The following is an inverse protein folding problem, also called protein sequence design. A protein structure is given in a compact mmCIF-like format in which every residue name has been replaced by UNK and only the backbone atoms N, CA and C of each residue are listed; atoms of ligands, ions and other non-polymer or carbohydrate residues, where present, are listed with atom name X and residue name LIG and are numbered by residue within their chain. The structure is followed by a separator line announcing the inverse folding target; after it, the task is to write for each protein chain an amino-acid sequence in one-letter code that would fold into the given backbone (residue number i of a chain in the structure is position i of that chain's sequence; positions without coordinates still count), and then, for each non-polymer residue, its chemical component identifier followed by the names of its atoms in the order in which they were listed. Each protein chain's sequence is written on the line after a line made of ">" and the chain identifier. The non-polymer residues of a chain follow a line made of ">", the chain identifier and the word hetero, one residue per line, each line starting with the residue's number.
data_IF_213224069149
#
_entry.id   IF_213224069149
#
_cell.length_a   1.000
_cell.length_b   1.000
_cell.length_c   1.000
_cell.angle_alpha   90.00
_cell.angle_beta   90.00
_cell.angle_gamma   90.00
#
_symmetry.space_group_name_H-M   'P 1'
#
loop_
_entity.id
_entity.type
_entity.pdbx_description
1 polymer ?
#
# COMPACT_ATOMS: atom_id res chain seq x y z
N UNK A 1 -16.79 16.43 -31.50
CA UNK A 1 -16.19 16.46 -29.87
C UNK A 1 -16.67 15.19 -29.44
N UNK A 2 -15.81 14.48 -29.27
CA UNK A 2 -16.74 13.25 -28.77
C UNK A 2 -16.64 13.08 -27.37
N UNK A 3 -17.93 12.55 -26.72
CA UNK A 3 -18.26 11.93 -25.16
C UNK A 3 -17.17 11.63 -24.79
N UNK A 4 -16.72 12.42 -23.29
CA UNK A 4 -16.35 11.72 -22.02
C UNK A 4 -17.24 11.16 -21.04
N UNK A 5 -18.91 11.35 -21.24
CA UNK A 5 -19.39 10.93 -20.54
C UNK A 5 -19.29 9.03 -20.35
N UNK A 6 -18.97 8.07 -20.97
CA UNK A 6 -19.00 6.63 -21.23
C UNK A 6 -17.65 6.31 -20.88
N UNK A 7 -16.69 7.02 -21.37
CA UNK A 7 -15.20 6.36 -21.00
C UNK A 7 -14.72 6.87 -19.10
N UNK A 8 -15.66 7.69 -18.58
CA UNK A 8 -15.69 8.22 -17.30
C UNK A 8 -16.35 7.11 -16.45
N UNK A 9 -17.56 6.55 -17.06
CA UNK A 9 -18.20 5.66 -16.38
C UNK A 9 -17.74 4.16 -16.15
N UNK A 10 -16.92 3.86 -17.58
CA UNK A 10 -16.18 2.84 -17.36
C UNK A 10 -14.85 2.13 -16.92
N UNK A 11 -13.98 3.36 -16.95
CA UNK A 11 -12.90 3.73 -15.60
C UNK A 11 -13.45 3.70 -14.34
N UNK A 12 -14.46 4.03 -13.84
CA UNK A 12 -14.81 4.27 -12.07
C UNK A 12 -15.56 2.78 -11.69
N UNK A 13 -15.78 2.06 -12.82
CA UNK A 13 -16.68 0.84 -12.40
C UNK A 13 -15.64 -0.41 -12.64
N UNK A 14 -14.71 -0.24 -13.15
CA UNK A 14 -13.51 -0.61 -12.97
C UNK A 14 -12.54 -0.76 -11.59
N UNK A 15 -12.92 0.40 -11.55
CA UNK A 15 -12.04 0.59 -9.64
C UNK A 15 -12.43 0.44 -8.81
N UNK A 16 -14.10 -0.38 -9.15
CA UNK A 16 -14.67 -0.61 -8.17
C UNK A 16 -15.24 -2.17 -7.86
N UNK A 17 -15.39 -3.03 -8.99
CA UNK A 17 -14.56 -4.35 -8.81
C UNK A 17 -13.09 -3.90 -8.23
N UNK A 18 -12.40 -3.51 -8.52
CA UNK A 18 -10.96 -3.39 -8.11
C UNK A 18 -10.48 -2.88 -6.55
N UNK A 19 -11.73 -2.57 -5.50
CA UNK A 19 -11.17 -3.25 -3.93
C UNK A 19 -12.08 -4.30 -3.55
N UNK A 20 -12.94 -5.13 -4.52
CA UNK A 20 -14.05 -5.99 -4.32
C UNK A 20 -13.84 -7.03 -2.56
N UNK A 21 -14.33 -6.53 -1.76
CA UNK A 21 -15.72 -5.81 -1.13
C UNK A 21 -14.91 -4.90 -0.04
N UNK A 22 -13.89 -4.14 -0.04
CA UNK A 22 -13.34 -2.99 0.63
C UNK A 22 -12.26 -3.85 1.15
N UNK A 23 -11.06 -4.23 1.35
CA UNK A 23 -10.45 -4.53 1.23
C UNK A 23 -8.92 -3.43 1.34
N UNK A 24 -9.43 -2.34 0.09
CA UNK A 24 -8.80 -1.45 -0.20
C UNK A 24 -7.66 -1.92 -1.02
N UNK A 25 -7.05 -0.16 -0.85
CA UNK A 25 -5.27 -0.31 -1.51
C UNK A 25 -4.37 0.30 -0.87
N UNK A 26 -2.86 -0.18 -0.23
CA UNK A 26 -2.06 0.12 -0.04
C UNK A 26 -0.85 1.29 -1.06
N UNK A 27 -0.51 2.60 -0.98
CA UNK A 27 -0.06 3.07 -2.22
C UNK A 27 1.42 3.78 -1.24
N UNK A 28 2.42 3.03 -1.47
CA UNK A 28 3.88 3.36 -1.57
C UNK A 28 4.40 4.67 -2.22
N UNK A 29 4.73 5.70 -1.39
CA UNK A 29 5.52 6.64 -2.24
C UNK A 29 6.82 7.05 -1.94
N UNK A 30 7.86 6.89 -2.63
CA UNK A 30 9.23 6.96 -2.61
C UNK A 30 9.59 8.47 -2.01
N UNK A 31 9.09 9.42 -2.03
CA UNK A 31 9.10 11.11 -1.34
C UNK A 31 8.01 10.80 -0.49
N UNK A 32 8.51 12.25 0.22
CA UNK A 32 7.29 12.36 1.30
C UNK A 32 6.01 13.25 0.70
N UNK A 33 5.09 13.34 1.47
CA UNK A 33 3.95 14.44 0.76
C UNK A 33 3.42 13.52 -0.71
N UNK A 34 3.11 12.24 -0.96
CA UNK A 34 2.70 11.50 -1.80
C UNK A 34 3.46 11.36 -2.99
N UNK A 35 4.18 11.64 -3.13
CA UNK A 35 5.34 12.15 -4.36
C UNK A 35 6.34 10.73 -4.75
N UNK A 36 6.97 11.48 -6.59
CA UNK A 36 7.91 10.29 -6.25
C UNK A 36 7.46 9.41 -7.16
N UNK A 37 8.07 8.12 -7.39
CA UNK A 37 8.19 6.60 -7.58
C UNK A 37 7.13 6.01 -6.75
N UNK A 38 5.86 5.63 -7.01
CA UNK A 38 4.63 5.14 -6.25
C UNK A 38 4.43 3.33 -6.80
N UNK A 39 4.41 2.63 -5.92
CA UNK A 39 3.10 1.40 -6.02
C UNK A 39 2.35 1.55 -5.13
N UNK A 40 1.31 0.18 -5.71
CA UNK A 40 -0.09 -0.19 -5.97
C UNK A 40 0.02 -1.87 -4.88
N UNK A 41 -0.57 -1.88 -4.37
CA UNK A 41 -0.68 -3.13 -3.63
C UNK A 41 -2.35 -3.47 -3.16
N UNK A 42 -3.46 -4.64 -3.50
CA UNK A 42 -4.37 -4.89 -3.22
C UNK A 42 -4.62 -5.60 -2.01
N UNK A 43 -3.22 -6.81 -2.27
CA UNK A 43 -3.28 -8.05 -1.02
C UNK A 43 -1.52 -7.59 -0.28
N UNK A 44 -0.54 -7.52 -0.84
CA UNK A 44 0.46 -7.02 -0.55
C UNK A 44 1.73 -7.59 -0.99
N UNK A 45 2.74 -7.85 -0.31
CA UNK A 45 4.11 -8.74 -1.23
C UNK A 45 4.78 -9.04 0.40
N UNK A 46 5.72 -10.27 0.21
CA UNK A 46 6.47 -10.34 1.03
C UNK A 46 7.60 -9.91 0.64
N UNK A 47 8.34 -9.08 -0.28
CA UNK A 47 9.33 -9.12 -0.96
C UNK A 47 9.04 -7.76 -1.76
N UNK A 48 9.66 -6.42 -1.08
CA UNK A 48 9.90 -5.55 -2.24
C UNK A 48 11.16 -5.02 -3.05
N UNK A 49 11.87 -5.90 -2.80
CA UNK A 49 12.91 -5.95 -3.86
C UNK A 49 12.38 -6.20 -5.07
N UNK A 50 11.19 -7.16 -5.65
CA UNK A 50 11.21 -7.40 -6.57
C UNK A 50 10.34 -6.48 -7.42
N UNK A 51 10.15 -5.58 -6.60
CA UNK A 51 9.70 -4.33 -7.32
C UNK A 51 10.87 -3.20 -7.31
N UNK A 52 12.07 -3.25 -6.78
CA UNK A 52 12.85 -2.61 -6.74
C UNK A 52 12.59 -1.01 -5.73
N UNK A 53 12.01 -1.53 -4.76
CA UNK A 53 11.28 -0.60 -3.62
C UNK A 53 11.39 -0.81 -2.11
N UNK A 54 12.31 -2.08 -1.91
CA UNK A 54 12.89 -2.13 -0.72
C UNK A 54 13.31 -0.93 -0.22
N UNK A 55 13.13 -0.78 1.15
CA UNK A 55 13.68 0.56 1.75
C UNK A 55 13.61 1.43 1.07
N UNK A 56 12.39 2.24 0.23
CA UNK A 56 12.57 3.54 -0.21
C UNK A 56 11.20 4.36 -0.10
N UNK A 57 10.09 3.96 1.30
CA UNK A 57 9.02 4.29 0.75
C UNK A 57 9.25 5.50 1.99
N UNK A 58 8.68 6.90 1.91
CA UNK A 58 8.39 7.52 2.42
C UNK A 58 7.36 8.03 2.59
N UNK A 59 6.59 7.92 2.15
CA UNK A 59 4.80 7.85 2.50
C UNK A 59 4.01 7.30 2.05
N UNK A 60 3.02 6.95 2.77
CA UNK A 60 1.91 6.26 2.17
C UNK A 60 0.21 6.10 2.73
N UNK A 61 -0.58 5.85 1.24
CA UNK A 61 -1.93 6.12 1.79
C UNK A 61 -2.80 4.65 1.80
N UNK A 62 -3.66 4.36 1.95
CA UNK A 62 -4.23 3.90 2.36
C UNK A 62 -5.85 3.94 2.28
N UNK A 63 -6.26 2.84 1.26
CA UNK A 63 -7.91 3.15 0.50
C UNK A 63 -8.71 1.94 1.53
N UNK A 64 -10.64 1.97 1.36
CA UNK A 64 -10.85 1.08 1.58
C UNK A 64 -11.29 0.71 3.50
N UNK A 65 -11.14 -0.25 4.20
CA UNK A 65 -11.62 -0.57 5.52
C UNK A 65 -10.78 -1.13 6.26
N UNK A 66 -9.91 -1.96 5.60
CA UNK A 66 -9.38 -3.05 5.92
C UNK A 66 -7.78 -2.68 6.24
N UNK A 67 -7.32 -2.57 7.63
CA UNK A 67 -5.92 -1.87 8.55
C UNK A 67 -4.58 -2.84 7.41
N UNK A 68 -3.52 -2.25 7.32
CA UNK A 68 -2.37 -3.00 6.15
C UNK A 68 -1.60 -2.72 7.61
N UNK A 69 -0.21 -4.24 7.53
CA UNK A 69 0.61 -4.46 8.22
C UNK A 69 1.94 -4.14 7.26
N UNK A 70 2.87 -3.42 7.57
CA UNK A 70 4.12 -2.94 6.82
C UNK A 70 5.41 -3.68 8.42
N UNK A 71 6.13 -3.80 7.31
CA UNK A 71 7.66 -4.90 8.12
C UNK A 71 8.84 -3.96 7.62
N UNK A 72 9.57 -4.27 8.63
CA UNK A 72 10.89 -3.60 8.13
C UNK A 72 11.53 -4.82 7.64
N UNK A 73 11.22 -6.14 8.02
CA UNK A 73 12.45 -7.18 7.02
C UNK A 73 11.39 -7.87 5.60
N UNK A 74 12.08 -8.50 4.83
CA UNK A 74 11.32 -9.90 4.02
C UNK A 74 10.40 -10.46 4.83
N UNK A 75 10.05 -10.89 3.63
CA UNK A 75 8.60 -12.23 4.45
C UNK A 75 7.85 -12.00 5.33
N UNK A 76 7.37 -11.16 5.91
CA UNK A 76 6.22 -10.33 6.55
C UNK A 76 7.45 -10.83 8.12
N UNK A 77 8.31 -10.18 8.33
CA UNK A 77 9.01 -10.52 9.52
C UNK A 77 9.93 -9.26 10.40
N UNK A 78 10.21 -9.09 11.53
CA UNK A 78 10.76 -8.17 11.87
C UNK A 78 9.81 -7.30 12.75
N UNK A 79 9.94 -6.15 12.82
CA UNK A 79 8.86 -5.18 13.49
C UNK A 79 7.96 -4.74 12.67
N UNK A 80 7.03 -4.71 13.42
CA UNK A 80 5.48 -4.44 12.46
C UNK A 80 5.08 -3.56 13.09
N UNK A 81 4.32 -2.89 12.03
CA UNK A 81 3.62 -1.69 12.23
C UNK A 81 2.43 -1.90 11.49
N UNK A 82 0.70 -1.51 12.05
CA UNK A 82 -0.31 -1.77 11.87
C UNK A 82 -0.87 -0.31 11.40
N UNK A 83 -1.29 -0.02 10.37
CA UNK A 83 -2.02 1.40 9.98
C UNK A 83 -3.36 0.96 9.02
N UNK A 84 -4.12 1.82 9.48
CA UNK A 84 -5.98 1.84 9.28
C UNK A 84 -5.61 2.77 7.99
N UNK A 85 -7.06 2.75 6.89
CA UNK A 85 -7.09 3.32 6.27
C UNK A 85 -6.55 4.69 6.49
N UNK A 86 -6.17 5.80 5.92
CA UNK A 86 -5.54 6.86 6.03
C UNK A 86 -4.65 7.33 4.85
N UNK A 87 -3.72 8.80 5.34
CA UNK A 87 -2.98 9.01 4.43
C UNK A 87 -1.56 9.70 5.55
N UNK A 88 -0.30 8.93 4.87
CA UNK A 88 0.71 9.46 6.15
C UNK A 88 2.05 9.64 5.67
N UNK A 89 2.25 11.01 6.05
CA UNK A 89 3.36 11.51 5.92
C UNK A 89 4.80 10.45 6.76
N UNK A 90 5.74 10.88 5.77
CA UNK A 90 7.06 10.68 6.94
C UNK A 90 6.94 11.08 8.12
N UNK A 91 6.42 11.66 8.43
CA UNK A 91 6.85 12.44 10.43
C UNK A 91 5.47 11.53 10.70
N UNK A 92 4.63 11.69 10.72
CA UNK A 92 3.26 10.64 11.04
C UNK A 92 3.76 8.78 11.17
N UNK A 93 4.92 8.81 9.69
CA UNK A 93 5.18 7.20 10.17
C UNK A 93 6.28 7.24 11.10
N UNK A 94 6.69 7.88 10.98
CA UNK A 94 8.05 7.82 12.09
C UNK A 94 7.31 8.05 13.45
N UNK A 95 6.21 8.69 14.10
CA UNK A 95 5.57 8.64 14.97
C UNK A 95 4.72 6.98 15.21
N UNK A 96 4.79 6.27 14.34
CA UNK A 96 3.46 5.07 14.75
C UNK A 96 4.73 4.33 14.48
N UNK A 97 6.14 4.19 14.64
CA UNK A 97 7.43 3.15 14.35
C UNK A 97 7.94 3.17 13.52
N UNK A 98 7.69 3.66 12.24
CA UNK A 98 7.79 3.08 10.88
C UNK A 98 9.30 4.22 10.88
N UNK A 99 9.94 3.68 10.64
CA UNK A 99 11.45 4.34 9.62
C UNK A 99 11.35 5.23 8.78
N UNK A 100 11.90 6.32 8.13
CA UNK A 100 11.98 6.59 6.55
C UNK A 100 12.91 5.41 6.23
N UNK A 101 12.22 4.86 4.70
CA UNK A 101 13.39 3.66 3.74
C UNK A 101 13.46 2.58 4.25
N UNK A 102 12.54 1.85 5.57
CA UNK A 102 13.07 1.17 6.26
C UNK A 102 11.56 -0.13 6.07
N UNK A 103 10.66 0.23 5.03
CA UNK A 103 9.86 -1.14 4.72
C UNK A 103 10.42 -2.08 3.58
N UNK A 104 10.42 -3.37 4.32
CA UNK A 104 10.55 -4.29 3.13
C UNK A 104 9.88 -5.11 2.53
N UNK A 105 8.61 -5.38 3.42
CA UNK A 105 7.34 -6.20 2.97
C UNK A 105 6.15 -5.59 3.78
N UNK A 106 4.89 -5.65 2.86
CA UNK A 106 3.40 -5.46 3.66
C UNK A 106 2.68 -6.50 3.42
N UNK A 107 1.44 -6.92 4.08
CA UNK A 107 0.50 -6.78 3.26
C UNK A 107 -1.13 -6.62 4.46
N UNK A 108 -1.89 -6.64 3.70
CA UNK A 108 -3.37 -6.53 3.77
C UNK A 108 -3.86 -6.89 5.41
N UNK A 109 -4.28 -6.87 6.23
CA UNK A 109 -4.54 -7.30 7.61
C UNK A 109 -5.37 -8.95 7.88
N UNK A 110 -6.54 -8.52 6.81
CA UNK A 110 -7.35 -10.00 6.42
C UNK A 110 -7.05 -11.07 6.11
N UNK A 111 -5.34 -10.68 5.70
CA UNK A 111 -4.89 -11.91 5.03
C UNK A 111 -3.75 -12.83 5.75
N UNK A 112 -3.95 -14.06 5.09
CA UNK A 112 -2.89 -14.79 5.96
C UNK A 112 -1.30 -14.36 5.70
N UNK A 113 -0.51 -14.24 6.31
CA UNK A 113 0.87 -13.48 6.49
C UNK A 113 1.98 -14.77 5.72
N UNK A 114 1.59 -15.86 6.06
CA UNK A 114 2.22 -17.39 6.16
C UNK A 114 1.62 -17.90 4.50
N UNK A 115 0.65 -17.19 3.62
CA UNK A 115 0.29 -17.36 1.94
C UNK A 115 1.50 -16.91 1.48
N UNK A 116 1.91 -17.42 0.56
CA UNK A 116 2.65 -17.28 -0.37
C UNK A 116 1.89 -16.29 -1.29
N UNK A 117 1.91 -15.13 -1.56
CA UNK A 117 1.18 -14.15 -2.55
C UNK A 117 2.18 -14.39 -3.85
N UNK A 118 1.49 -14.92 -4.84
CA UNK A 118 1.73 -15.33 -6.00
C UNK A 118 1.74 -14.00 -7.12
#
# INVERSE_FOLDING_TARGET
>A
MKDNQHEQLFQELGNEVAAICTGGAAYLYKDDGYRGGMLTFTEGTDDLHWYGFNDETSSIQITGTTPWIFYEDTYNRGKAVVLNPGSYNKYQLAQMGIKNDSISSLIRADLDPTRILV
#
